data_IF_734951686708
#
_entry.id   IF_734951686708
#
_cell.length_a   1.000
_cell.length_b   1.000
_cell.length_c   1.000
_cell.angle_alpha   90.00
_cell.angle_beta   90.00
_cell.angle_gamma   90.00
#
_symmetry.space_group_name_H-M   'P 1'
#
loop_
_entity.id
_entity.type
_entity.pdbx_description
1 polymer ?
#
# COMPACT_ATOMS: atom_id res chain seq x y z
N UNK A 1 2.86 9.34 -1.10
CA UNK A 1 4.00 8.20 -0.89
C UNK A 1 4.09 7.76 0.22
N UNK A 2 3.77 6.06 0.33
CA UNK A 2 3.32 5.28 0.88
C UNK A 2 4.84 4.90 1.75
N UNK A 3 5.46 6.32 1.64
CA UNK A 3 7.29 5.28 2.37
C UNK A 3 7.85 4.10 2.02
N UNK A 4 7.16 3.00 1.41
CA UNK A 4 7.78 1.82 0.78
C UNK A 4 8.72 1.98 -0.06
N UNK A 5 10.39 1.94 0.55
CA UNK A 5 11.03 1.74 0.33
C UNK A 5 12.07 0.74 -1.27
N UNK A 6 12.26 1.23 -2.27
CA UNK A 6 12.59 0.72 -3.58
C UNK A 6 13.01 -0.67 -3.62
N UNK A 7 13.52 -0.94 -2.26
CA UNK A 7 14.00 -2.69 -2.09
C UNK A 7 13.25 -3.10 -0.86
N UNK A 8 12.22 -2.54 -0.86
CA UNK A 8 11.18 -3.26 -0.31
C UNK A 8 11.07 -4.95 -0.83
N UNK A 9 10.62 -6.10 0.07
CA UNK A 9 10.51 -7.00 -0.50
C UNK A 9 8.83 -7.10 -1.06
N UNK A 10 8.09 -6.50 -0.42
CA UNK A 10 6.99 -6.19 -1.31
C UNK A 10 6.79 -5.29 -2.85
N UNK A 11 7.87 -5.11 -3.37
CA UNK A 11 8.49 -4.55 -4.74
C UNK A 11 9.00 -5.96 -5.21
N UNK A 12 9.03 -6.54 -4.77
CA UNK A 12 9.40 -7.56 -6.37
C UNK A 12 8.58 -8.47 -6.81
N UNK A 13 9.60 -8.14 -7.91
CA UNK A 13 8.59 -8.67 -9.52
C UNK A 13 7.97 -10.65 -9.34
N UNK A 14 8.27 -11.07 -8.44
CA UNK A 14 7.87 -12.16 -7.93
C UNK A 14 6.73 -12.00 -7.46
N UNK A 15 6.49 -10.57 -6.30
CA UNK A 15 5.17 -10.43 -5.45
C UNK A 15 3.51 -9.86 -6.03
N UNK A 16 4.49 -8.72 -7.04
CA UNK A 16 3.76 -7.70 -7.34
C UNK A 16 3.58 -8.02 -8.98
N UNK A 17 2.62 -7.64 -9.69
CA UNK A 17 2.38 -7.54 -11.02
C UNK A 17 2.62 -6.19 -11.76
N UNK A 18 4.13 -6.36 -12.19
CA UNK A 18 4.41 -4.70 -13.08
C UNK A 18 4.17 -4.92 -14.64
N UNK A 19 3.68 -3.46 -14.76
CA UNK A 19 3.83 -4.05 -16.65
C UNK A 19 4.89 -3.70 -17.17
N UNK A 20 4.97 -4.37 -18.14
CA UNK A 20 5.90 -4.06 -19.12
C UNK A 20 6.01 -3.39 -20.26
N UNK A 21 6.88 -2.12 -20.42
CA UNK A 21 6.33 -1.49 -21.79
C UNK A 21 6.55 -2.65 -22.77
N UNK A 22 6.14 -1.94 -24.57
CA UNK A 22 6.32 -2.68 -25.49
C UNK A 22 7.73 -2.03 -25.80
N UNK A 23 8.36 -3.29 -25.94
CA UNK A 23 10.00 -3.60 -26.27
C UNK A 23 10.53 -4.05 -25.48
N UNK A 24 10.47 -4.78 -24.33
CA UNK A 24 10.90 -5.60 -23.55
C UNK A 24 12.06 -5.29 -22.39
N UNK A 25 12.02 -3.84 -22.04
CA UNK A 25 13.25 -3.14 -20.83
C UNK A 25 12.99 -4.38 -19.92
N UNK A 26 13.98 -4.47 -19.42
CA UNK A 26 14.18 -5.24 -17.87
C UNK A 26 13.84 -4.50 -16.81
N UNK A 27 12.61 -4.89 -16.09
CA UNK A 27 11.98 -4.35 -14.81
C UNK A 27 12.82 -3.58 -13.76
N UNK A 28 12.86 -2.80 -13.46
CA UNK A 28 13.22 -1.90 -12.28
C UNK A 28 12.21 -1.35 -11.19
N UNK A 29 12.47 -1.76 -9.93
CA UNK A 29 11.24 -1.88 -8.70
C UNK A 29 10.92 -0.57 -8.63
N UNK A 30 11.50 0.76 -8.99
CA UNK A 30 11.59 2.26 -9.19
C UNK A 30 10.71 2.99 -9.86
N UNK A 31 10.63 2.61 -10.96
CA UNK A 31 9.76 3.46 -12.17
C UNK A 31 9.26 2.81 -13.24
N UNK A 32 8.30 1.42 -12.90
CA UNK A 32 7.71 0.70 -13.80
C UNK A 32 5.73 1.12 -12.79
N UNK A 33 5.30 1.05 -13.64
CA UNK A 33 3.62 0.99 -13.54
C UNK A 33 3.55 -0.27 -13.28
N UNK A 34 2.40 -0.52 -12.39
CA UNK A 34 1.79 -1.91 -11.62
C UNK A 34 0.61 -1.44 -11.27
N UNK A 35 0.19 -3.12 -11.27
CA UNK A 35 -1.51 -2.87 -10.66
C UNK A 35 -1.06 -2.92 -9.31
N UNK A 36 -2.57 -2.19 -8.46
CA UNK A 36 -1.97 -1.82 -7.35
C UNK A 36 -2.31 -2.91 -6.83
N UNK A 37 -1.58 -3.00 -5.40
CA UNK A 37 -1.41 -4.55 -4.57
C UNK A 37 -2.22 -4.51 -3.14
N UNK A 38 -2.50 -2.84 -3.40
CA UNK A 38 -3.50 -2.61 -1.63
C UNK A 38 -4.35 -1.16 -2.25
N UNK A 39 -5.31 -1.08 -1.58
CA UNK A 39 -6.21 0.07 -1.53
C UNK A 39 -5.45 1.28 -1.01
N UNK A 40 -4.80 1.48 0.16
CA UNK A 40 -3.56 1.95 0.27
C UNK A 40 -3.08 3.50 -0.89
N UNK A 41 -2.77 2.39 -2.04
CA UNK A 41 -2.26 3.77 -2.79
C UNK A 41 -2.80 4.74 -2.69
N UNK A 42 -4.72 4.57 -2.97
CA UNK A 42 -5.00 5.80 -3.04
C UNK A 42 -5.00 6.92 -1.81
N UNK A 43 -4.72 6.62 -0.74
CA UNK A 43 -4.60 7.09 0.27
C UNK A 43 -4.42 8.67 0.29
N UNK A 44 -2.26 8.89 -0.14
CA UNK A 44 -2.04 9.55 -0.71
C UNK A 44 -2.92 11.05 -1.16
N UNK A 45 -3.19 10.36 -2.38
CA UNK A 45 -4.31 11.46 -3.01
C UNK A 45 -5.63 11.71 -2.56
N UNK A 46 -6.21 11.31 -2.16
CA UNK A 46 -7.41 11.67 -1.29
C UNK A 46 -7.44 12.42 0.04
N UNK A 47 -6.29 12.58 0.62
CA UNK A 47 -5.89 13.27 1.86
C UNK A 47 -5.41 14.65 1.23
N UNK A 48 -4.47 14.35 -0.10
CA UNK A 48 -4.61 15.49 -0.55
C UNK A 48 -5.54 16.35 -0.91
N UNK A 49 -6.95 15.85 -1.83
CA UNK A 49 -7.84 16.46 -1.61
C UNK A 49 -8.25 16.93 -1.01
N UNK A 50 -8.42 16.95 0.24
CA UNK A 50 -8.87 17.57 1.30
C UNK A 50 -10.00 16.50 1.80
N UNK A 51 -9.31 15.60 2.05
CA UNK A 51 -10.55 14.24 2.88
C UNK A 51 -9.72 13.56 3.80
N UNK A 52 -10.53 14.24 4.82
CA UNK A 52 -10.02 13.75 6.07
C UNK A 52 -10.60 12.21 6.64
N UNK A 53 -11.83 12.03 6.31
CA UNK A 53 -12.62 10.73 6.56
C UNK A 53 -13.22 9.98 4.66
N UNK A 54 -12.47 8.94 4.82
CA UNK A 54 -13.17 8.07 3.71
C UNK A 54 -12.74 6.40 3.20
N UNK A 55 -13.80 6.00 3.13
CA UNK A 55 -13.63 5.00 2.68
C UNK A 55 -13.01 4.47 0.81
N UNK A 56 -12.07 3.36 0.93
CA UNK A 56 -12.00 2.95 -0.50
C UNK A 56 -11.92 1.71 -0.42
N UNK A 57 -12.94 1.28 -1.38
CA UNK A 57 -13.21 0.01 -2.00
C UNK A 57 -12.46 -0.41 -3.17
N UNK A 58 -11.94 -1.72 -4.01
CA UNK A 58 -11.39 -2.17 -4.97
C UNK A 58 -10.38 -2.96 -5.37
N UNK A 59 -10.81 -3.79 -5.97
CA UNK A 59 -10.15 -4.59 -6.86
C UNK A 59 -8.64 -4.45 -6.30
N UNK A 60 -7.42 -5.90 -5.73
CA UNK A 60 -6.48 -5.18 -5.60
C UNK A 60 -5.79 -6.84 -6.32
N UNK A 61 -4.67 -6.53 -6.61
CA UNK A 61 -3.93 -7.66 -6.98
C UNK A 61 -2.22 -7.85 -6.80
N UNK A 62 -1.92 -9.05 -6.39
CA UNK A 62 -0.67 -9.92 -6.06
C UNK A 62 -0.63 -11.27 -6.12
N UNK A 63 0.78 -11.72 -6.40
CA UNK A 63 1.11 -12.62 -6.99
C UNK A 63 1.62 -13.51 -6.18
N UNK A 64 0.75 -14.06 -5.65
CA UNK A 64 0.48 -14.90 -4.18
C UNK A 64 0.43 -16.48 -5.00
N UNK A 65 0.59 -17.01 -4.32
CA UNK A 65 0.72 -18.94 -4.98
C UNK A 65 -0.90 -19.12 -4.86
N UNK A 66 -1.27 -19.69 -5.74
CA UNK A 66 -3.09 -20.06 -5.42
C UNK A 66 -2.99 -21.11 -5.06
N UNK A 67 -3.64 -21.14 -4.08
CA UNK A 67 -4.46 -21.91 -2.83
C UNK A 67 -5.93 -21.75 -2.31
N UNK A 68 -6.02 -22.47 -1.53
CA UNK A 68 -7.37 -22.70 -1.37
C UNK A 68 -7.81 -21.57 -0.23
N UNK A 69 -7.30 -20.93 -0.19
CA UNK A 69 -7.26 -19.09 0.77
C UNK A 69 -7.02 -18.25 0.01
N UNK A 70 -5.67 -18.75 -1.22
CA UNK A 70 -4.86 -17.20 -1.93
C UNK A 70 -5.58 -17.23 -3.51
N UNK A 71 -5.85 -15.95 -3.63
CA UNK A 71 -6.67 -15.81 -4.79
C UNK A 71 -5.51 -14.34 -5.70
N UNK A 72 -4.77 -14.20 -6.62
CA UNK A 72 -4.21 -13.01 -7.07
C UNK A 72 -5.19 -12.06 -7.41
N UNK A 73 -6.57 -11.94 -7.63
CA UNK A 73 -7.11 -11.04 -7.44
C UNK A 73 -8.36 -10.68 -6.27
N UNK A 74 -8.52 -9.83 -5.90
CA UNK A 74 -9.44 -10.14 -4.71
C UNK A 74 -9.98 -8.45 -4.40
N UNK A 75 -11.12 -7.94 -3.47
CA UNK A 75 -11.33 -6.77 -2.88
C UNK A 75 -10.48 -6.31 -1.97
N UNK A 76 -10.28 -5.41 -1.68
CA UNK A 76 -10.17 -5.09 -0.45
C UNK A 76 -10.71 -3.76 -0.13
N UNK A 77 -11.14 -3.30 1.05
CA UNK A 77 -11.41 -1.82 1.78
C UNK A 77 -11.17 -1.79 3.02
N UNK A 78 -11.06 -0.35 2.70
CA UNK A 78 -9.92 0.81 3.80
C UNK A 78 -10.32 1.42 4.30
N UNK A 79 -10.78 2.07 5.33
CA UNK A 79 -10.92 3.06 6.19
C UNK A 79 -10.02 3.87 6.73
N UNK A 80 -9.84 5.45 6.22
CA UNK A 80 -9.25 5.92 7.04
C UNK A 80 -9.78 7.52 7.72
N UNK A 81 -9.43 7.65 8.40
CA UNK A 81 -10.14 8.95 9.28
C UNK A 81 -8.91 9.05 10.33
N UNK A 82 -8.45 10.89 9.54
CA UNK A 82 -7.46 11.80 9.46
C UNK A 82 -8.27 12.50 11.31
N UNK A 83 -7.22 12.66 12.68
CA UNK A 83 -7.80 12.95 13.74
C UNK A 83 -6.51 13.99 14.24
N UNK A 84 -7.12 15.26 14.83
CA UNK A 84 -6.47 15.94 15.55
C UNK A 84 -5.45 15.27 16.75
N UNK A 85 -4.12 15.42 16.30
CA UNK A 85 -2.95 14.83 17.49
C UNK A 85 -3.76 14.94 18.98
N UNK A 86 -4.39 16.00 19.44
CA UNK A 86 -4.85 16.21 20.77
C UNK A 86 -6.45 15.05 20.91
N UNK A 87 -7.08 15.02 19.80
CA UNK A 87 -7.90 14.55 20.13
C UNK A 87 -8.08 12.68 20.11
N UNK A 88 -6.44 12.51 19.66
CA UNK A 88 -6.09 10.76 19.70
C UNK A 88 -5.48 11.20 21.17
N UNK A 89 -5.08 11.56 22.63
CA UNK A 89 -5.09 11.14 23.84
C UNK A 89 -4.54 9.64 23.51
N UNK A 90 -3.13 9.17 23.74
CA UNK A 90 -2.59 8.41 24.02
C UNK A 90 -1.82 7.78 22.37
N UNK A 91 -1.98 8.28 21.27
CA UNK A 91 -1.15 7.78 20.11
C UNK A 91 0.59 8.02 20.80
N UNK A 92 1.45 6.87 21.18
CA UNK A 92 3.50 6.61 21.20
C UNK A 92 3.79 7.83 20.44
N UNK A 93 4.60 8.40 21.05
CA UNK A 93 5.63 9.38 20.47
C UNK A 93 6.15 8.41 19.36
N UNK A 94 6.57 8.80 18.16
CA UNK A 94 7.56 7.74 17.39
C UNK A 94 8.45 7.23 18.07
N UNK A 95 9.08 7.91 18.91
CA UNK A 95 10.35 7.23 20.09
C UNK A 95 9.59 6.30 20.87
N UNK A 96 8.42 6.17 21.45
CA UNK A 96 7.89 5.05 22.70
C UNK A 96 7.60 4.39 21.61
N UNK A 97 6.80 4.11 20.47
CA UNK A 97 6.87 3.39 19.81
C UNK A 97 7.59 2.55 18.75
N UNK A 98 9.20 3.04 18.45
CA UNK A 98 10.11 2.66 18.25
C UNK A 98 10.54 1.30 19.59
N UNK A 99 10.48 2.11 20.59
CA UNK A 99 10.54 0.60 22.13
C UNK A 99 9.73 0.55 22.64
N UNK A 100 8.29 0.11 21.97
CA UNK A 100 7.82 -1.02 22.35
C UNK A 100 7.79 -2.61 21.91
N UNK A 101 7.79 -3.17 22.78
CA UNK A 101 7.85 -4.34 22.78
C UNK A 101 6.72 -4.81 21.49
N UNK A 102 7.39 -5.98 20.54
CA UNK A 102 5.97 -6.05 19.64
C UNK A 102 4.61 -6.76 19.84
#
# INVERSE_FOLDING_TARGET
>A
VLLIPADHPGRKPSDTYYISRPGGKELSSAVDTLLRTHTSAHQSTLMRSGKEAFLCTGDVYRRDEIDASHFPAFHQMEGVKLFDPAAVGGAMTKEEWLASDE
#
